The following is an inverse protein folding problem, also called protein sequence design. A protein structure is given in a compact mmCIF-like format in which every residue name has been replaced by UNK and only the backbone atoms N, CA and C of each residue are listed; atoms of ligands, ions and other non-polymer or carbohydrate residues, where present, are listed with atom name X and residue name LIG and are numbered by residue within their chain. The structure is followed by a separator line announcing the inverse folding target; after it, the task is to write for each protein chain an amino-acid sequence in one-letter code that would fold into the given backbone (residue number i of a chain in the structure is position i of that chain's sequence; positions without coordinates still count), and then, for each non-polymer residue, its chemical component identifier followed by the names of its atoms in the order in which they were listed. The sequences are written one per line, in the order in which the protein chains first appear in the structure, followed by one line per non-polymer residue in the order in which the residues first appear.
data_IF_641093040279
#
_entry.id   IF_641093040279
#
_cell.length_a   1.000
_cell.length_b   1.000
_cell.length_c   1.000
_cell.angle_alpha   90.00
_cell.angle_beta   90.00
_cell.angle_gamma   90.00
#
_symmetry.space_group_name_H-M   'P 1'
#
loop_
_entity.id
_entity.type
_entity.pdbx_description
1 polymer ?
#
# COMPACT_ATOMS: atom_id res chain seq x y z
N UNK A 1 -15.74 -0.33 -8.33
CA UNK A 1 -14.96 -0.78 -7.94
C UNK A 1 -15.09 -1.80 -6.37
N UNK A 2 -14.57 -2.66 -6.66
CA UNK A 2 -14.72 -3.72 -5.32
C UNK A 2 -13.66 -3.78 -3.88
N UNK A 3 -14.52 -3.24 -3.03
CA UNK A 3 -13.29 -2.71 -2.09
C UNK A 3 -13.29 -4.09 -1.43
N UNK A 4 -11.32 -4.39 -1.59
CA UNK A 4 -10.92 -5.39 -0.60
C UNK A 4 -10.95 -4.98 0.84
N UNK A 5 -11.14 -5.50 1.58
CA UNK A 5 -11.25 -5.88 3.22
C UNK A 5 -9.94 -6.33 3.72
N UNK A 6 -9.38 -7.69 3.41
CA UNK A 6 -8.89 -8.35 3.94
C UNK A 6 -8.49 -9.42 2.84
N UNK A 7 -6.95 -9.82 3.20
CA UNK A 7 -6.45 -10.88 1.57
C UNK A 7 -7.55 -11.73 1.05
N UNK A 8 -8.23 -12.50 2.00
CA UNK A 8 -9.02 -13.54 1.45
C UNK A 8 -10.06 -12.98 0.83
N UNK A 9 -10.44 -11.63 0.70
CA UNK A 9 -11.70 -11.30 0.34
C UNK A 9 -10.74 -11.08 -1.52
N UNK A 10 -10.03 -11.17 -1.95
CA UNK A 10 -9.35 -10.93 -2.91
C UNK A 10 -9.65 -12.64 -4.06
N UNK A 11 -10.68 -12.33 -5.19
CA UNK A 11 -10.93 -13.34 -5.72
C UNK A 11 -9.04 -14.63 -6.24
N UNK A 12 -8.25 -14.26 -6.24
CA UNK A 12 -7.19 -14.96 -6.80
C UNK A 12 -6.57 -15.45 -5.90
N UNK A 13 -6.35 -15.34 -4.48
CA UNK A 13 -6.23 -15.24 -2.94
C UNK A 13 -7.01 -16.53 -2.49
N UNK A 14 -8.33 -16.46 -2.33
CA UNK A 14 -9.14 -16.87 -1.57
C UNK A 14 -9.20 -18.74 -1.91
N UNK A 15 -9.04 -19.05 -2.78
CA UNK A 15 -8.64 -20.39 -2.77
C UNK A 15 -7.48 -21.23 -2.39
N UNK A 16 -6.53 -20.41 -1.75
CA UNK A 16 -5.26 -20.75 -1.38
C UNK A 16 -5.30 -20.83 -0.08
N UNK A 17 -4.64 -22.09 0.10
CA UNK A 17 -3.96 -22.17 1.81
C UNK A 17 -2.84 -21.31 2.75
N UNK A 18 -3.65 -21.06 4.03
CA UNK A 18 -3.41 -19.41 4.67
C UNK A 18 -1.36 -19.13 4.44
N UNK A 19 -0.98 -19.94 4.50
CA UNK A 19 0.13 -20.30 4.27
C UNK A 19 0.90 -19.48 2.95
N UNK A 20 0.40 -20.44 1.73
CA UNK A 20 0.73 -19.58 0.11
C UNK A 20 0.21 -18.58 0.49
N UNK A 21 -1.09 -18.34 0.83
CA UNK A 21 -1.78 -16.60 0.67
C UNK A 21 -1.09 -15.92 1.28
N UNK A 22 -0.44 -15.77 1.95
CA UNK A 22 0.42 -14.72 3.10
C UNK A 22 1.51 -14.47 2.36
N UNK A 23 2.07 -15.70 1.70
CA UNK A 23 3.23 -15.87 0.63
C UNK A 23 3.27 -15.12 -0.22
N UNK A 24 2.30 -16.00 -1.29
CA UNK A 24 2.29 -15.27 -2.86
C UNK A 24 1.53 -13.26 -2.53
N UNK A 25 1.03 -13.14 -1.49
CA UNK A 25 0.59 -11.69 -1.14
C UNK A 25 1.77 -10.82 -1.56
N UNK A 26 2.69 -11.04 -0.24
CA UNK A 26 3.74 -10.50 0.24
C UNK A 26 4.73 -10.18 -0.75
N UNK A 27 4.64 -11.25 -1.65
CA UNK A 27 5.77 -11.38 -3.03
C UNK A 27 5.33 -10.05 -3.91
N UNK A 28 3.47 -10.32 -4.48
CA UNK A 28 2.96 -9.34 -5.14
C UNK A 28 3.37 -8.10 -4.54
N UNK A 29 2.86 -8.10 -3.32
CA UNK A 29 3.05 -6.37 -3.08
C UNK A 29 4.54 -5.71 -3.08
N UNK A 30 5.13 -6.73 -2.79
CA UNK A 30 6.71 -6.21 -2.69
C UNK A 30 6.79 -5.91 -4.27
N UNK A 31 6.64 -6.84 -5.18
CA UNK A 31 6.33 -6.54 -6.77
C UNK A 31 5.85 -5.07 -7.09
N UNK A 32 4.59 -4.96 -6.82
CA UNK A 32 3.68 -4.00 -7.19
C UNK A 32 4.21 -2.58 -7.11
N UNK A 33 5.26 -2.22 -5.94
CA UNK A 33 5.71 -0.96 -5.29
C UNK A 33 6.91 -0.58 -7.00
N UNK A 34 6.94 -1.66 -7.96
CA UNK A 34 7.99 -1.15 -9.10
C UNK A 34 6.80 -0.10 -10.08
N UNK A 35 5.88 -0.17 -9.65
CA UNK A 35 4.58 0.39 -10.63
C UNK A 35 4.31 1.65 -10.35
N UNK A 36 4.03 2.84 -11.46
CA UNK A 36 4.01 4.27 -11.00
C UNK A 36 2.63 4.36 -10.41
N UNK A 37 2.00 3.05 -10.85
CA UNK A 37 0.31 3.34 -10.28
C UNK A 37 -0.01 2.76 -8.48
N UNK A 38 1.12 2.20 -7.84
CA UNK A 38 1.44 1.81 -7.32
C UNK A 38 2.19 3.16 -6.06
N UNK A 39 2.42 4.18 -6.77
CA UNK A 39 3.26 5.47 -6.06
C UNK A 39 2.28 6.47 -6.22
N UNK A 40 1.56 6.30 -7.33
CA UNK A 40 -0.06 7.40 -7.43
C UNK A 40 -0.83 6.75 -6.03
N UNK A 41 -1.16 5.78 -5.86
CA UNK A 41 -1.62 5.39 -5.11
C UNK A 41 -1.33 5.78 -3.25
N UNK A 42 -0.08 5.47 -2.93
CA UNK A 42 0.21 6.07 -2.06
C UNK A 42 0.65 7.69 -2.06
N UNK A 43 0.37 8.58 -3.45
CA UNK A 43 0.05 9.75 -3.39
C UNK A 43 -1.16 10.30 -2.45
N UNK A 44 -2.50 9.46 -3.67
CA UNK A 44 -3.98 9.58 -3.14
C UNK A 44 -4.28 9.70 -1.53
N UNK A 45 -3.78 8.40 -0.80
CA UNK A 45 -3.16 7.89 0.22
C UNK A 45 -2.80 9.69 0.86
N UNK A 46 -1.58 9.90 0.24
CA UNK A 46 -1.39 11.05 1.64
C UNK A 46 -1.78 12.12 1.32
N UNK A 47 -2.73 12.98 0.36
CA UNK A 47 -3.49 14.17 -0.03
C UNK A 47 -4.65 13.83 0.98
N UNK A 48 -5.46 11.91 0.88
CA UNK A 48 -6.85 12.01 1.92
C UNK A 48 -6.32 12.47 3.08
N UNK A 49 -5.23 12.07 3.60
CA UNK A 49 -4.24 11.98 4.91
C UNK A 49 -4.41 13.69 4.81
N UNK A 50 -3.86 14.70 4.50
CA UNK A 50 -4.01 15.79 4.80
C UNK A 50 -5.58 16.73 5.07
N UNK A 51 -6.71 16.40 3.84
CA UNK A 51 -7.69 16.68 3.48
C UNK A 51 -8.35 16.14 4.98
N UNK A 52 -8.08 15.17 5.23
CA UNK A 52 -9.22 14.13 6.23
C UNK A 52 -8.49 15.38 8.00
N UNK A 53 -7.36 15.21 7.81
CA UNK A 53 -6.79 16.30 9.21
C UNK A 53 -7.14 17.74 8.99
N UNK A 54 -7.41 18.16 8.24
CA UNK A 54 -8.33 19.67 8.09
C UNK A 54 -9.70 19.37 8.16
N UNK A 55 -10.33 18.41 7.77
CA UNK A 55 -11.63 18.00 8.37
C UNK A 55 -12.30 18.04 9.61
N UNK A 56 -11.02 16.97 9.82
CA UNK A 56 -11.06 16.62 11.58
C UNK A 56 -11.29 18.07 12.29
N UNK A 57 -10.23 18.90 11.95
CA UNK A 57 -9.55 20.23 12.63
C UNK A 57 -11.19 21.16 12.83
N UNK A 58 -11.79 20.89 11.73
CA UNK A 58 -12.73 21.90 11.10
C UNK A 58 -14.23 21.43 12.09
N UNK A 59 -14.57 19.97 12.37
CA UNK A 59 -15.24 19.36 12.71
C UNK A 59 -15.04 19.23 14.19
N UNK A 60 -14.54 18.89 14.94
CA UNK A 60 -13.88 19.04 16.32
C UNK A 60 -12.66 19.97 16.22
N UNK A 61 -13.08 21.51 16.71
CA UNK A 61 -12.34 22.47 16.91
C UNK A 61 -11.87 22.21 18.22
N UNK A 62 -10.09 22.40 18.82
CA UNK A 62 -9.79 22.20 20.28
C UNK A 62 -10.26 21.41 21.21
N UNK A 63 -9.96 19.86 20.72
CA UNK A 63 -9.88 18.54 21.22
C UNK A 63 -8.31 18.07 21.44
N UNK A 64 -7.67 19.57 22.23
CA UNK A 64 -6.07 19.63 22.25
C UNK A 64 -6.05 17.75 23.64
N UNK A 65 -6.45 17.06 23.65
CA UNK A 65 -6.34 16.21 24.73
C UNK A 65 -5.47 15.12 24.12
N UNK A 66 -4.91 14.01 24.82
CA UNK A 66 -4.12 13.15 24.50
C UNK A 66 -5.44 11.78 23.84
N UNK A 67 -6.33 11.62 24.61
CA UNK A 67 -7.33 10.82 24.07
C UNK A 67 -7.67 11.38 22.24
N UNK A 68 -8.15 12.60 22.36
CA UNK A 68 -8.35 13.43 20.98
C UNK A 68 -7.26 13.31 20.02
N UNK A 69 -6.43 13.43 20.13
CA UNK A 69 -4.97 13.27 19.13
C UNK A 69 -4.66 12.10 18.83
N UNK A 70 -5.17 10.60 19.54
CA UNK A 70 -5.05 8.87 18.87
C UNK A 70 -6.17 9.15 18.20
N UNK A 71 -7.48 9.41 17.97
CA UNK A 71 -8.55 9.39 17.78
C UNK A 71 -8.44 10.07 16.18
N UNK A 72 -8.00 11.38 16.53
CA UNK A 72 -7.70 12.62 15.11
C UNK A 72 -6.97 11.34 14.49
N UNK A 73 -5.88 10.82 14.85
CA UNK A 73 -4.67 9.77 13.99
C UNK A 73 -5.40 8.75 13.43
N UNK A 74 -6.43 7.98 14.16
CA UNK A 74 -6.87 6.79 13.85
C UNK A 74 -7.61 7.18 12.22
N UNK A 75 -9.07 8.50 13.23
CA UNK A 75 -9.78 8.91 11.54
C UNK A 75 -8.88 9.22 10.63
N UNK A 76 -7.74 9.78 10.66
CA UNK A 76 -7.33 10.54 9.57
C UNK A 76 -6.27 9.07 8.77
N UNK A 77 -5.49 8.50 9.45
CA UNK A 77 -4.41 7.75 9.35
C UNK A 77 -5.64 6.06 8.31
N UNK A 78 -6.24 5.25 8.93
CA UNK A 78 -7.06 4.24 9.04
C UNK A 78 -8.11 4.25 7.22
N UNK A 79 -8.37 5.40 7.35
CA UNK A 79 -9.07 5.84 5.40
C UNK A 79 -8.22 5.94 4.62
N UNK A 80 -6.86 6.63 5.06
CA UNK A 80 -5.67 6.85 4.12
C UNK A 80 -4.96 5.21 3.80
N UNK A 81 -4.51 4.77 4.88
CA UNK A 81 -4.08 3.24 4.47
C UNK A 81 -4.95 2.17 3.83
N UNK A 82 -6.19 2.78 4.14
CA UNK A 82 -7.25 1.67 2.94
C UNK A 82 -7.31 2.16 1.52
N UNK A 83 -7.08 3.57 1.01
CA UNK A 83 -7.61 4.02 -0.18
C UNK A 83 -5.80 3.56 -0.64
N UNK A 84 -4.37 3.16 0.10
CA UNK A 84 -3.50 2.95 -0.42
C UNK A 84 -3.60 1.39 -0.78
N UNK A 85 -4.68 0.61 0.02
CA UNK A 85 -4.29 -0.73 -0.33
C UNK A 85 -4.92 -1.05 -1.34
N UNK A 86 -6.53 -0.71 -1.80
CA UNK A 86 -6.64 -0.85 -2.89
C UNK A 86 -6.55 -0.35 -3.74
N UNK A 87 -5.22 0.37 -3.56
CA UNK A 87 -4.19 0.84 -5.11
C UNK A 87 -3.30 -0.29 -5.65
N UNK A 88 -2.82 -0.98 -4.11
CA UNK A 88 -1.87 -1.85 -3.94
C UNK A 88 -2.76 -3.11 -4.41
N UNK A 89 -3.65 -3.54 -4.03
CA UNK A 89 -4.47 -4.61 -4.72
C UNK A 89 -5.11 -4.40 -6.38
N UNK A 90 -5.33 -3.64 -6.28
CA UNK A 90 -5.46 -2.74 -8.06
C UNK A 90 -4.15 -3.34 -8.92
N UNK A 91 -2.73 -2.85 -8.82
CA UNK A 91 -1.53 -2.89 -9.27
C UNK A 91 -1.07 -4.63 -8.91
N UNK A 92 -1.27 -5.28 -7.70
CA UNK A 92 -1.07 -6.74 -7.71
C UNK A 92 -2.37 -7.66 -8.55
N UNK A 93 -3.41 -6.97 -8.54
CA UNK A 93 -4.43 -7.95 -9.46
C UNK A 93 -4.19 -7.97 -10.94
N UNK A 94 -3.26 -6.59 -11.65
CA UNK A 94 -3.14 -6.22 -12.92
C UNK A 94 -2.40 -6.69 -13.23
N UNK A 95 -1.12 -6.72 -12.90
CA UNK A 95 0.48 -7.04 -13.35
C UNK A 95 0.72 -8.57 -13.06
N UNK A 96 0.41 -8.77 -11.26
CA UNK A 96 1.04 -9.68 -10.73
C UNK A 96 -0.16 -10.83 -10.23
N UNK A 97 -1.23 -11.08 -11.24
CA UNK A 97 -1.69 -11.88 -11.33
C UNK A 97 -1.58 -13.16 -10.95
N UNK A 98 -0.33 -13.69 -11.57
CA UNK A 98 0.41 -15.17 -11.90
C UNK A 98 1.21 -15.48 -10.70
N UNK A 99 1.60 -14.09 -10.02
CA UNK A 99 1.81 -14.60 -8.89
C UNK A 99 1.08 -14.62 -7.29
N UNK A 100 -0.32 -14.36 -7.52
CA UNK A 100 -1.57 -14.56 -6.68
C UNK A 100 -1.64 -15.58 -6.90
N UNK A 101 -1.94 -16.21 -8.01
CA UNK A 101 -2.49 -17.80 -8.26
C UNK A 101 -1.61 -18.50 -8.12
N UNK A 102 -0.43 -18.68 -7.74
CA UNK A 102 0.43 -19.59 -7.61
C UNK A 102 0.69 -20.78 -6.41
N UNK A 103 1.10 -21.87 -7.21
CA UNK A 103 0.46 -22.95 -5.99
C UNK A 103 -1.08 -23.49 -6.26
N UNK A 104 -1.17 -23.42 -7.36
CA UNK A 104 -2.63 -24.59 -8.12
C UNK A 104 -1.33 -24.98 -9.21
N UNK A 105 -2.17 -25.92 -9.00
CA UNK A 105 -1.66 -27.51 -9.36
C UNK A 105 -1.11 -28.00 -11.00
N UNK A 106 -1.19 -26.44 -12.04
CA UNK A 106 -0.68 -26.70 -13.07
C UNK A 106 0.30 -25.27 -13.16
N UNK A 107 1.34 -24.91 -13.32
CA UNK A 107 2.32 -23.68 -13.51
C UNK A 107 2.69 -23.74 -15.06
N UNK A 108 1.64 -23.46 -15.90
CA UNK A 108 1.92 -23.08 -17.09
C UNK A 108 3.27 -22.44 -17.68
N UNK A 109 3.94 -23.52 -18.99
CA UNK A 109 5.33 -22.67 -19.47
C UNK A 109 5.51 -20.99 -19.42
N UNK A 110 4.02 -20.52 -20.65
CA UNK A 110 3.47 -19.08 -20.33
C UNK A 110 3.60 -18.04 -19.14
N UNK A 111 3.37 -19.13 -17.31
CA UNK A 111 3.43 -18.30 -16.28
C UNK A 111 4.88 -18.59 -15.87
N UNK A 112 5.45 -19.19 -16.41
CA UNK A 112 7.32 -19.10 -15.80
C UNK A 112 7.91 -17.75 -16.91
N UNK A 113 7.53 -17.85 -18.14
CA UNK A 113 7.81 -16.74 -18.90
C UNK A 113 8.01 -15.37 -18.39
N UNK A 114 6.18 -15.03 -18.16
CA UNK A 114 5.99 -14.05 -17.36
C UNK A 114 6.61 -13.59 -16.20
N UNK A 115 6.86 -14.81 -15.03
CA UNK A 115 7.73 -14.72 -13.51
C UNK A 115 8.93 -14.55 -14.06
N UNK A 116 9.91 -14.73 -15.11
CA UNK A 116 11.39 -14.48 -15.62
C UNK A 116 11.29 -12.82 -15.82
N UNK A 117 9.91 -12.55 -17.08
CA UNK A 117 10.68 -11.15 -17.32
C UNK A 117 10.22 -10.01 -15.85
N UNK A 118 8.85 -10.46 -14.74
CA UNK A 118 8.43 -9.82 -14.11
C UNK A 118 10.04 -9.62 -12.95
N UNK A 119 10.41 -11.04 -12.85
CA UNK A 119 11.70 -10.60 -11.72
C UNK A 119 12.95 -10.09 -12.88
N UNK A 120 13.39 -10.25 -13.84
CA UNK A 120 14.04 -8.62 -14.29
C UNK A 120 13.67 -7.12 -14.22
N UNK A 121 12.14 -7.33 -14.74
CA UNK A 121 11.76 -5.76 -14.63
C UNK A 121 12.08 -5.45 -13.37
N UNK A 122 11.73 -6.12 -12.35
CA UNK A 122 12.06 -6.11 -10.27
C UNK A 122 13.27 -5.79 -10.15
N UNK A 123 14.28 -6.30 -11.12
CA UNK A 123 15.92 -5.54 -10.62
C UNK A 123 15.88 -4.64 -11.45
N UNK A 124 15.55 -4.21 -12.80
CA UNK A 124 15.69 -2.74 -13.23
C UNK A 124 15.17 -1.76 -12.81
N UNK A 125 14.11 -2.15 -11.51
CA UNK A 125 13.49 -0.60 -10.82
C UNK A 125 14.01 -0.96 -9.70
N UNK A 126 14.51 -1.45 -8.90
CA UNK A 126 15.56 -2.15 -7.70
C UNK A 126 15.73 -0.34 -7.00
N UNK A 127 16.75 0.25 -8.19
CA UNK A 127 17.24 1.75 -7.60
C UNK A 127 16.22 2.52 -7.73
N UNK A 128 15.56 2.43 -8.53
CA UNK A 128 14.23 3.62 -8.43
C UNK A 128 13.32 3.49 -6.93
N UNK A 129 13.09 2.04 -6.71
CA UNK A 129 11.99 1.97 -5.90
C UNK A 129 13.00 2.42 -3.94
N UNK A 130 14.14 1.91 -4.14
CA UNK A 130 15.17 2.40 -2.98
C UNK A 130 15.05 4.54 -2.89
N UNK A 131 15.27 4.54 -4.20
CA UNK A 131 15.51 6.07 -4.39
C UNK A 131 13.84 6.76 -3.76
N UNK A 132 12.39 5.95 -4.08
CA UNK A 132 11.44 6.42 -3.93
C UNK A 132 11.22 6.16 -2.61
N UNK A 133 11.46 5.38 -1.71
CA UNK A 133 11.57 5.05 -0.43
C UNK A 133 12.43 5.80 0.27
N UNK A 134 13.45 6.16 0.07
CA UNK A 134 14.36 7.22 0.87
C UNK A 134 13.71 8.58 0.94
N UNK A 135 12.94 9.25 -0.59
CA UNK A 135 12.42 10.45 -0.22
C UNK A 135 11.34 10.23 0.61
N UNK A 136 10.47 9.13 0.38
CA UNK A 136 8.94 8.90 1.43
C UNK A 136 9.36 8.86 2.67
N UNK A 137 10.86 8.52 3.36
CA UNK A 137 11.15 8.59 4.69
C UNK A 137 11.59 10.01 4.92
N UNK A 138 12.13 10.86 3.98
CA UNK A 138 12.56 12.10 4.20
C UNK A 138 11.50 12.91 4.58
N UNK A 139 10.48 12.69 3.85
CA UNK A 139 9.27 13.60 3.91
C UNK A 139 8.57 12.96 5.24
N UNK A 140 8.34 12.01 5.45
CA UNK A 140 7.78 11.77 7.21
C UNK A 140 8.78 12.33 8.04
N UNK A 141 9.59 11.89 8.27
CA UNK A 141 10.81 12.57 8.60
C UNK A 141 10.58 14.24 8.69
N UNK A 142 10.75 14.78 7.91
CA UNK A 142 9.92 16.47 7.99
C UNK A 142 8.90 17.19 8.62
N UNK A 143 7.85 15.96 8.06
CA UNK A 143 6.45 16.00 9.27
C UNK A 143 6.44 15.99 10.10
N UNK A 144 6.74 14.63 11.12
CA UNK A 144 7.50 14.52 11.98
C UNK A 144 7.94 15.67 12.85
N UNK A 145 9.05 15.89 12.00
CA UNK A 145 9.90 17.42 12.60
C UNK A 145 8.74 18.56 12.71
N UNK A 146 8.30 18.96 11.65
CA UNK A 146 7.18 20.02 12.14
C UNK A 146 5.89 19.71 13.03
N UNK A 147 5.75 18.64 13.23
CA UNK A 147 4.94 18.09 14.06
C UNK A 147 5.31 18.48 15.65
N UNK A 148 6.39 17.95 15.93
CA UNK A 148 7.64 18.45 17.08
C UNK A 148 7.62 19.86 17.47
N UNK A 149 8.04 20.44 16.33
CA UNK A 149 8.20 22.13 16.40
C UNK A 149 6.36 22.60 16.84
N UNK A 150 5.75 22.35 16.27
CA UNK A 150 4.22 23.03 16.24
C UNK A 150 3.41 23.17 17.17
N UNK A 151 4.37 21.49 18.39
CA UNK A 151 3.67 21.37 19.65
C UNK A 151 4.74 22.29 20.28
N UNK A 152 5.44 22.73 20.58
CA UNK A 152 6.30 23.66 21.41
C UNK A 152 5.74 25.17 21.41
#
# INVERSE_FOLDING_TARGET
MKIYWTRKRIPELSALPPSLRKKNFTDAYNAASSHIEYWIGAGVSFISMMILSRVYDFLLPAQDTFPGDIIRSLCVVCPSILIWFQFSVYVMRKYYRHILVRGKETETISERLIREADTREYELWRPVRRFFSIVFLIVLLGCIHSLITTIK
#
